data_IF_552632176286
#
_entry.id   IF_552632176286
#
_cell.length_a   1.000
_cell.length_b   1.000
_cell.length_c   1.000
_cell.angle_alpha   90.00
_cell.angle_beta   90.00
_cell.angle_gamma   90.00
#
_symmetry.space_group_name_H-M   'P 1'
#
loop_
_entity.id
_entity.type
_entity.pdbx_description
1 polymer ?
#
# COMPACT_ATOMS: atom_id res chain seq x y z
N UNK A 1 11.14 22.78 14.49
CA UNK A 1 11.55 23.25 13.00
C UNK A 1 10.85 22.09 12.03
N UNK A 2 10.46 21.93 11.53
CA UNK A 2 9.92 21.37 10.59
C UNK A 2 11.43 21.99 9.50
N UNK A 3 12.40 20.61 9.29
CA UNK A 3 13.26 21.06 7.81
C UNK A 3 12.21 20.83 6.70
N UNK A 4 12.45 22.14 5.96
CA UNK A 4 11.53 21.82 4.92
C UNK A 4 12.53 21.81 3.47
N UNK A 5 11.77 20.56 3.11
CA UNK A 5 12.66 20.24 1.74
C UNK A 5 13.22 21.41 0.74
N UNK A 6 13.91 21.72 0.44
CA UNK A 6 14.42 22.11 -0.74
C UNK A 6 14.46 21.45 -2.33
N UNK A 7 14.79 22.92 -3.19
CA UNK A 7 14.62 22.12 -4.80
C UNK A 7 15.51 21.30 -4.64
N UNK A 8 16.67 20.85 -4.33
CA UNK A 8 17.55 19.80 -4.02
C UNK A 8 17.06 18.33 -3.80
N UNK A 9 16.55 18.74 -2.95
CA UNK A 9 16.16 17.52 -2.22
C UNK A 9 14.97 16.78 -2.66
N UNK A 10 14.20 17.79 -3.76
CA UNK A 10 12.90 17.38 -4.00
C UNK A 10 13.32 16.74 -5.31
N UNK A 11 14.38 17.13 -6.12
CA UNK A 11 15.03 16.47 -7.42
C UNK A 11 15.75 15.20 -6.93
N UNK A 12 16.41 15.04 -6.06
CA UNK A 12 16.96 13.65 -5.28
C UNK A 12 15.66 12.81 -5.30
N UNK A 13 14.64 13.02 -4.20
CA UNK A 13 13.68 12.17 -4.13
C UNK A 13 12.59 11.55 -5.73
N UNK A 14 12.70 12.87 -6.60
CA UNK A 14 12.12 12.39 -7.58
C UNK A 14 13.01 11.67 -8.62
N UNK A 15 14.17 11.59 -8.53
CA UNK A 15 15.21 10.86 -9.06
C UNK A 15 15.08 8.99 -8.35
N UNK A 16 15.26 9.29 -7.00
CA UNK A 16 14.96 8.20 -6.33
C UNK A 16 14.04 7.32 -6.29
N UNK A 17 12.99 7.91 -6.31
CA UNK A 17 11.43 7.27 -7.29
C UNK A 17 11.22 6.66 -8.81
N UNK A 18 12.35 7.27 -9.53
CA UNK A 18 12.39 7.00 -10.03
C UNK A 18 13.02 5.46 -10.61
N UNK A 19 14.11 5.51 -9.94
CA UNK A 19 15.05 4.79 -9.98
C UNK A 19 16.04 4.36 -8.56
N UNK A 20 15.43 3.25 -7.43
CA UNK A 20 15.88 3.39 -6.58
C UNK A 20 16.90 2.60 -5.83
N UNK A 21 18.08 1.86 -7.56
CA UNK A 21 19.16 0.96 -7.18
C UNK A 21 19.94 2.16 -7.81
N UNK A 22 19.61 3.69 -8.41
CA UNK A 22 20.87 4.39 -8.78
C UNK A 22 21.72 5.05 -7.63
N UNK A 23 23.22 4.33 -8.48
CA UNK A 23 24.37 4.99 -7.47
C UNK A 23 24.47 6.87 -6.96
N UNK A 24 24.83 6.70 -5.94
CA UNK A 24 25.63 7.77 -5.68
C UNK A 24 26.21 8.38 -6.40
N UNK A 25 27.09 8.27 -7.03
CA UNK A 25 27.81 8.89 -8.23
C UNK A 25 26.72 9.33 -9.39
N UNK A 26 26.35 8.75 -9.80
CA UNK A 26 24.85 8.82 -11.12
C UNK A 26 23.82 9.70 -10.51
N UNK A 27 23.48 9.72 -9.32
CA UNK A 27 22.59 10.71 -8.76
C UNK A 27 23.34 12.03 -8.75
N UNK A 28 24.28 12.19 -8.08
CA UNK A 28 24.92 13.38 -7.59
C UNK A 28 25.33 14.21 -9.17
N UNK A 29 25.44 13.91 -10.30
CA UNK A 29 25.18 14.27 -11.41
C UNK A 29 24.22 14.53 -11.73
N UNK A 30 23.25 13.94 -11.94
CA UNK A 30 21.78 14.11 -12.18
C UNK A 30 21.15 15.14 -11.44
N UNK A 31 21.68 15.56 -10.43
CA UNK A 31 21.45 16.54 -9.10
C UNK A 31 22.55 17.77 -9.23
N UNK A 32 23.59 17.89 -9.75
CA UNK A 32 24.76 18.96 -9.67
C UNK A 32 25.01 18.78 -8.97
N UNK A 33 25.57 17.97 -8.05
CA UNK A 33 26.51 17.81 -6.67
C UNK A 33 27.51 17.30 -6.33
N UNK A 34 28.54 17.21 -6.33
CA UNK A 34 29.18 16.84 -5.44
C UNK A 34 28.87 15.05 -4.68
N UNK A 35 29.76 14.41 -5.25
CA UNK A 35 29.34 12.89 -4.45
C UNK A 35 29.14 12.92 -2.99
N UNK A 36 30.01 13.89 -2.53
CA UNK A 36 30.07 13.64 -0.90
C UNK A 36 28.47 14.74 -0.09
N UNK A 37 28.37 15.43 -0.86
CA UNK A 37 26.93 16.22 -0.69
C UNK A 37 25.63 15.66 -0.90
N UNK A 38 25.53 14.75 -2.09
CA UNK A 38 24.67 14.28 -2.76
C UNK A 38 24.54 13.34 -1.26
N UNK A 39 25.58 12.27 -0.92
CA UNK A 39 25.24 11.58 -0.11
C UNK A 39 24.75 12.19 1.28
N UNK A 40 25.38 12.87 1.72
CA UNK A 40 25.30 13.43 2.97
C UNK A 40 23.91 14.31 3.11
N UNK A 41 22.69 14.59 1.75
CA UNK A 41 21.45 15.03 1.67
C UNK A 41 20.87 13.86 1.39
N UNK A 42 21.28 12.42 0.79
CA UNK A 42 20.08 11.25 1.09
C UNK A 42 20.18 10.56 2.27
N UNK A 43 21.28 10.93 3.28
CA UNK A 43 21.36 10.28 4.49
C UNK A 43 20.33 11.33 5.29
N UNK A 44 20.42 12.47 5.06
CA UNK A 44 19.84 13.24 6.03
C UNK A 44 18.05 13.30 5.42
N UNK A 45 17.43 12.96 4.70
CA UNK A 45 16.26 12.51 4.14
C UNK A 45 16.23 10.94 4.89
N UNK A 46 16.53 10.27 4.85
CA UNK A 46 16.99 8.43 5.52
C UNK A 46 16.20 9.26 6.87
N UNK A 47 17.45 9.78 7.39
CA UNK A 47 17.43 9.86 8.98
C UNK A 47 15.83 11.23 9.38
N UNK A 48 15.59 11.78 8.36
CA UNK A 48 14.00 12.72 8.88
C UNK A 48 12.74 11.71 8.37
N UNK A 49 13.05 10.72 7.97
CA UNK A 49 11.85 10.15 7.37
C UNK A 49 11.02 10.03 6.23
N UNK A 50 11.59 10.97 5.62
CA UNK A 50 11.41 11.23 3.97
C UNK A 50 11.10 10.40 2.87
N UNK A 51 12.56 9.49 3.05
CA UNK A 51 12.13 8.04 2.87
C UNK A 51 12.03 7.19 3.29
N UNK A 52 11.24 6.49 3.48
CA UNK A 52 10.63 5.50 4.34
C UNK A 52 11.44 3.89 4.47
N UNK A 53 11.67 3.94 2.83
CA UNK A 53 12.52 2.81 2.50
C UNK A 53 12.53 2.45 0.88
N UNK A 54 13.55 1.56 0.45
CA UNK A 54 13.59 0.95 -0.89
C UNK A 54 13.23 -0.92 -0.71
N UNK A 55 12.31 -0.91 -1.82
CA UNK A 55 11.60 -1.17 -2.07
C UNK A 55 11.81 -2.35 -3.22
N UNK A 56 11.75 -3.45 -3.88
CA UNK A 56 11.74 -3.95 -4.95
C UNK A 56 10.48 -4.39 -5.40
N UNK A 57 10.01 -3.46 -6.61
CA UNK A 57 8.78 -3.83 -7.10
C UNK A 57 9.06 -5.17 -8.30
N UNK A 58 7.83 -6.39 -7.71
CA UNK A 58 7.82 -7.58 -8.37
C UNK A 58 6.71 -7.58 -9.51
N UNK A 59 7.58 -7.83 -10.53
CA UNK A 59 6.15 -8.56 -11.46
C UNK A 59 5.02 -9.37 -11.24
N UNK A 60 3.96 -8.82 -11.01
CA UNK A 60 2.90 -10.34 -10.38
C UNK A 60 2.22 -11.21 -11.65
N UNK A 61 2.70 -10.74 -12.65
CA UNK A 61 2.61 -11.97 -13.78
C UNK A 61 3.30 -13.09 -13.50
N UNK A 62 4.86 -12.64 -13.73
CA UNK A 62 6.28 -13.28 -13.29
C UNK A 62 5.79 -14.47 -12.20
N UNK A 63 5.33 -13.99 -10.83
CA UNK A 63 5.25 -14.45 -9.81
C UNK A 63 3.77 -15.38 -9.43
N UNK A 64 3.17 -15.45 -11.02
CA UNK A 64 2.10 -16.69 -11.10
C UNK A 64 0.66 -15.92 -10.44
N UNK A 65 0.71 -14.63 -10.38
CA UNK A 65 -0.92 -13.41 -9.69
C UNK A 65 -0.96 -12.41 -10.64
N UNK A 66 -1.18 -13.07 -12.23
CA UNK A 66 -1.68 -12.24 -13.08
C UNK A 66 -2.89 -11.66 -12.77
N UNK A 67 -4.12 -11.89 -12.01
CA UNK A 67 -5.12 -11.16 -12.27
C UNK A 67 -5.43 -10.03 -10.70
N UNK A 68 -5.48 -8.98 -11.04
CA UNK A 68 -5.58 -8.21 -9.96
C UNK A 68 -7.15 -7.78 -9.48
N UNK A 69 -7.37 -7.85 -8.19
CA UNK A 69 -9.18 -7.35 -8.20
C UNK A 69 -8.77 -6.47 -7.07
N UNK A 70 -9.79 -5.41 -7.31
CA UNK A 70 -10.13 -4.67 -6.70
C UNK A 70 -11.85 -4.43 -5.93
N UNK A 71 -11.53 -4.26 -4.31
CA UNK A 71 -13.15 -4.69 -3.82
C UNK A 71 -13.15 -3.80 -2.70
N UNK A 72 -14.27 -2.81 -3.49
CA UNK A 72 -14.73 -1.62 -2.24
C UNK A 72 -15.30 -2.31 -1.00
N UNK A 73 -15.19 -1.73 -0.24
CA UNK A 73 -15.74 -1.88 1.19
C UNK A 73 -16.58 -0.91 1.77
N UNK A 74 -17.85 -1.35 2.23
CA UNK A 74 -18.61 -0.52 3.47
C UNK A 74 -19.01 -0.98 4.50
N UNK A 75 -18.98 -0.02 5.14
CA UNK A 75 -19.10 -0.65 6.83
C UNK A 75 -20.18 -0.05 7.33
N UNK A 76 -20.59 -1.06 8.21
CA UNK A 76 -21.69 -0.54 8.84
C UNK A 76 -21.67 0.47 10.03
N UNK A 77 -21.03 1.33 10.13
CA UNK A 77 -20.69 2.42 11.01
C UNK A 77 -19.25 2.78 10.58
N UNK A 78 -18.75 3.89 11.09
CA UNK A 78 -17.64 4.91 11.01
C UNK A 78 -16.86 5.18 12.44
N UNK A 79 -17.40 4.37 13.35
CA UNK A 79 -16.59 4.55 14.86
C UNK A 79 -15.26 3.90 14.72
N UNK A 80 -14.06 4.99 15.07
CA UNK A 80 -12.59 4.70 15.23
C UNK A 80 -11.77 3.71 15.41
N UNK A 81 -12.64 2.86 16.44
CA UNK A 81 -12.29 1.42 16.69
C UNK A 81 -13.04 0.53 15.66
N UNK A 82 -14.31 0.82 14.73
CA UNK A 82 -14.43 -0.26 13.90
C UNK A 82 -13.18 0.07 12.51
N UNK A 83 -12.69 1.02 12.50
CA UNK A 83 -11.86 1.45 11.52
C UNK A 83 -10.51 0.69 12.20
N UNK A 84 -10.29 1.03 13.01
CA UNK A 84 -8.67 0.34 12.99
C UNK A 84 -8.39 -1.42 13.63
N UNK A 85 -9.96 -1.93 13.50
CA UNK A 85 -10.36 -3.14 14.13
C UNK A 85 -9.86 -3.94 12.67
N UNK A 86 -10.70 -3.66 11.69
CA UNK A 86 -10.70 -3.71 9.85
C UNK A 86 -9.46 -3.52 9.06
N UNK A 87 -8.39 -2.28 9.86
CA UNK A 87 -7.25 -2.36 9.31
C UNK A 87 -6.33 -3.16 9.77
N UNK A 88 -6.36 -3.53 11.36
CA UNK A 88 -5.62 -4.70 11.74
C UNK A 88 -5.48 -5.86 11.10
N UNK A 89 -6.93 -6.54 11.04
CA UNK A 89 -7.30 -7.63 10.14
C UNK A 89 -6.82 -7.69 8.48
N UNK A 90 -6.89 -6.59 8.05
CA UNK A 90 -6.54 -6.41 6.70
C UNK A 90 -4.70 -6.82 6.53
N UNK A 91 -4.62 -6.29 7.72
CA UNK A 91 -3.21 -6.15 7.68
C UNK A 91 -2.50 -7.27 8.10
N UNK A 92 -2.76 -8.63 8.18
CA UNK A 92 -2.58 -9.54 8.41
C UNK A 92 -2.97 -10.33 7.27
N UNK A 93 -3.59 -10.32 6.24
CA UNK A 93 -3.80 -11.18 4.84
C UNK A 93 -3.14 -10.89 3.74
N UNK A 94 -1.89 -11.93 3.25
CA UNK A 94 -0.97 -11.74 2.65
C UNK A 94 -1.45 -11.11 1.48
N UNK A 95 -2.29 -11.93 0.66
CA UNK A 95 -3.04 -11.62 -0.18
C UNK A 95 -3.44 -10.28 -0.86
N UNK A 96 -3.85 -9.37 0.65
CA UNK A 96 -4.01 -8.14 0.08
C UNK A 96 -2.93 -7.13 0.13
N UNK A 97 -2.31 -6.63 -1.35
CA UNK A 97 -1.36 -5.93 -1.12
C UNK A 97 -1.75 -4.23 -0.80
N UNK A 98 -2.65 -3.81 -1.01
CA UNK A 98 -2.82 -2.31 -0.64
C UNK A 98 -4.08 -2.33 -0.05
N UNK A 99 -4.61 -1.29 0.97
CA UNK A 99 -5.99 -1.27 1.61
C UNK A 99 -5.80 0.59 1.83
N UNK A 100 -6.95 1.15 1.01
CA UNK A 100 -7.03 2.55 0.59
C UNK A 100 -8.05 3.50 1.86
N UNK A 101 -8.29 4.16 2.74
CA UNK A 101 -9.55 4.88 3.12
C UNK A 101 -9.87 5.56 1.91
N UNK A 102 -11.19 5.54 1.51
CA UNK A 102 -12.05 6.32 0.44
C UNK A 102 -12.75 7.15 1.08
N UNK A 103 -12.98 8.70 0.33
CA UNK A 103 -13.60 9.85 0.58
C UNK A 103 -14.58 9.45 -0.38
N UNK A 104 -16.07 8.92 -0.01
CA UNK A 104 -16.93 8.34 -0.98
C UNK A 104 -17.95 7.54 -0.40
N UNK A 105 -18.91 6.74 -1.04
CA UNK A 105 -19.97 5.92 -0.72
C UNK A 105 -19.46 4.46 -0.04
N UNK A 106 -18.18 4.19 -0.58
CA UNK A 106 -16.85 3.52 -0.08
C UNK A 106 -16.40 3.86 0.62
N UNK A 107 -15.75 2.80 1.92
CA UNK A 107 -15.18 3.33 3.45
C UNK A 107 -13.47 2.98 3.02
N UNK A 108 -13.64 1.67 2.21
CA UNK A 108 -12.44 0.92 1.53
C UNK A 108 -12.39 0.52 0.43
N UNK A 109 -10.76 0.58 -0.24
CA UNK A 109 -10.72 -0.03 -1.27
C UNK A 109 -9.43 -0.87 -1.11
N UNK A 110 -9.27 -2.06 -1.68
CA UNK A 110 -8.76 -3.33 -1.69
C UNK A 110 -7.93 -3.47 -2.84
N UNK A 111 -6.96 -3.82 -2.40
CA UNK A 111 -5.97 -4.60 -3.44
C UNK A 111 -5.73 -5.29 -3.55
N UNK A 112 -6.33 -6.20 -4.59
CA UNK A 112 -5.57 -8.52 -4.08
C UNK A 112 -5.12 -9.08 -5.21
N UNK A 113 -4.25 -9.73 -5.43
CA UNK A 113 -3.33 -10.46 -6.18
C UNK A 113 -3.91 -11.69 -6.04
N UNK A 114 -3.91 -12.60 -7.06
CA UNK A 114 -4.79 -13.30 -7.55
C UNK A 114 -4.40 -14.16 -8.42
N UNK A 115 -4.55 -15.71 -8.76
CA UNK A 115 -3.74 -16.45 -9.53
C UNK A 115 -4.49 -16.23 -11.00
N UNK A 116 -5.91 -16.57 -10.43
CA UNK A 116 -6.87 -16.46 -11.29
C UNK A 116 -8.63 -16.03 -10.38
N UNK A 117 -9.64 -15.93 -10.81
CA UNK A 117 -10.55 -15.61 -10.48
C UNK A 117 -11.61 -16.80 -9.52
N UNK A 118 -10.73 -18.03 -10.07
CA UNK A 118 -11.16 -19.37 -9.05
C UNK A 118 -9.92 -18.85 -7.34
N UNK A 119 -9.48 -18.95 -7.42
CA UNK A 119 -7.99 -18.24 -6.69
C UNK A 119 -8.59 -17.50 -5.68
N UNK A 120 -9.11 -15.66 -6.31
CA UNK A 120 -10.09 -14.79 -5.50
C UNK A 120 -11.14 -15.32 -4.40
N UNK A 121 -11.65 -16.32 -5.49
CA UNK A 121 -12.94 -16.98 -4.68
C UNK A 121 -12.42 -17.68 -3.58
N UNK A 122 -11.54 -18.69 -3.62
CA UNK A 122 -10.71 -19.25 -2.07
C UNK A 122 -10.36 -18.09 -0.97
N UNK A 123 -9.47 -17.02 -1.79
CA UNK A 123 -9.22 -15.79 -0.96
C UNK A 123 -10.29 -15.96 -0.25
N UNK A 124 -11.71 -15.29 -0.87
CA UNK A 124 -12.77 -14.51 -0.31
C UNK A 124 -13.41 -15.25 0.78
N UNK A 125 -13.14 -16.86 0.37
CA UNK A 125 -13.75 -17.64 1.74
C UNK A 125 -13.03 -17.80 2.97
N UNK A 126 -11.58 -17.91 2.45
CA UNK A 126 -10.67 -18.42 3.31
C UNK A 126 -10.71 -16.83 4.63
N UNK A 127 -10.25 -16.00 3.82
CA UNK A 127 -9.64 -15.11 5.00
C UNK A 127 -10.95 -13.94 5.43
N UNK A 128 -11.85 -14.70 5.64
CA UNK A 128 -12.94 -14.18 6.47
C UNK A 128 -13.63 -12.30 6.40
N UNK A 129 -12.53 -12.07 5.91
CA UNK A 129 -12.74 -10.40 5.99
C UNK A 129 -13.36 -9.63 4.74
N UNK A 130 -13.73 -10.51 3.78
CA UNK A 130 -14.97 -10.30 2.73
C UNK A 130 -16.09 -11.25 3.07
N UNK A 131 -16.14 -12.05 4.37
CA UNK A 131 -17.35 -13.12 4.34
C UNK A 131 -18.20 -12.36 5.72
N UNK A 132 -19.32 -11.94 5.51
CA UNK A 132 -20.53 -11.09 6.45
C UNK A 132 -20.32 -11.78 7.46
N UNK A 133 -19.79 -12.88 7.49
CA UNK A 133 -20.15 -13.79 8.92
C UNK A 133 -19.34 -13.89 10.27
N UNK A 134 -18.38 -12.89 10.47
CA UNK A 134 -18.58 -12.56 12.12
C UNK A 134 -17.15 -13.58 12.43
N UNK A 135 -16.20 -12.78 11.74
CA UNK A 135 -14.46 -13.29 12.67
C UNK A 135 -13.86 -12.19 13.12
N UNK A 136 -14.17 -11.02 12.14
CA UNK A 136 -13.57 -9.63 12.21
C UNK A 136 -13.90 -9.14 13.80
N UNK A 137 -15.10 -9.27 14.12
CA UNK A 137 -15.66 -8.31 14.95
C UNK A 137 -15.88 -9.06 16.21
N UNK A 138 -16.15 -8.95 17.47
CA UNK A 138 -16.40 -9.38 18.71
C UNK A 138 -18.14 -10.08 18.57
N UNK A 139 -18.30 -10.83 19.64
CA UNK A 139 -19.75 -11.31 18.80
C UNK A 139 -20.32 -10.45 19.89
N UNK A 140 -21.46 -9.95 18.46
CA UNK A 140 -22.35 -9.18 18.77
C UNK A 140 -22.24 -7.92 17.74
N UNK A 141 -21.64 -7.68 17.12
CA UNK A 141 -20.83 -6.47 15.97
C UNK A 141 -21.24 -7.89 14.95
N UNK A 142 -22.64 -7.00 14.01
CA UNK A 142 -21.81 -7.76 12.50
C UNK A 142 -22.35 -6.61 11.73
N UNK A 143 -21.03 -6.11 10.98
CA UNK A 143 -21.46 -5.30 10.29
C UNK A 143 -21.54 -5.77 8.84
N UNK A 144 -22.88 -5.43 8.38
CA UNK A 144 -23.32 -5.83 6.98
C UNK A 144 -21.95 -5.24 5.95
N UNK A 145 -21.12 -5.63 5.39
CA UNK A 145 -20.21 -5.14 4.58
C UNK A 145 -20.96 -5.16 3.19
N UNK A 146 -20.91 -4.24 2.60
CA UNK A 146 -21.15 -4.16 0.88
C UNK A 146 -20.35 -4.37 0.26
N UNK A 147 -20.37 -4.49 -0.59
CA UNK A 147 -19.00 -4.73 -1.51
C UNK A 147 -19.13 -4.86 -3.48
N UNK A 148 -18.38 -4.35 -3.85
CA UNK A 148 -18.10 -4.63 -5.18
C UNK A 148 -17.26 -5.01 -5.70
N UNK A 149 -16.91 -5.82 -6.72
CA UNK A 149 -15.55 -6.48 -6.89
C UNK A 149 -15.00 -5.91 -8.11
N UNK A 150 -13.91 -5.38 -8.79
CA UNK A 150 -13.71 -5.06 -10.26
C UNK A 150 -12.12 -6.05 -10.34
N UNK A 151 -12.65 -6.51 -11.22
CA UNK A 151 -11.29 -7.50 -12.14
C UNK A 151 -10.67 -7.28 -12.76
N UNK A 152 -9.66 -7.15 -13.43
CA UNK A 152 -8.71 -6.81 -14.02
C UNK A 152 -7.47 -7.39 -14.03
N UNK A 153 -7.66 -7.99 -16.04
CA UNK A 153 -6.47 -8.88 -16.14
C UNK A 153 -5.32 -8.29 -16.82
#
# INVERSE_FOLDING_TARGET
>A
MQSELDATDRRILAALQKEGRITNAELSERVNLSPSACHRRVQWLEDEGFIAGYVALLDARRMGRPTTVFVEITLQGQADELLDAFEREVARVPDIQECHLMAGTADYLLKILAQDTEDFARIHRQDNILNARGKLFPAGTNPKIAWKVTITE
#
